data_IF_252408052590
#
_entry.id   IF_252408052590
#
_cell.length_a   1.000
_cell.length_b   1.000
_cell.length_c   1.000
_cell.angle_alpha   90.00
_cell.angle_beta   90.00
_cell.angle_gamma   90.00
#
_symmetry.space_group_name_H-M   'P 1'
#
loop_
_entity.id
_entity.type
_entity.pdbx_description
1 polymer ?
#
# COMPACT_ATOMS: atom_id res chain seq x y z
N UNK A 1 -16.93 -7.10 -18.10
CA UNK A 1 -15.65 -6.62 -18.29
C UNK A 1 -15.10 -5.26 -18.33
N UNK A 2 -16.00 -4.18 -18.27
CA UNK A 2 -15.45 -3.04 -17.91
C UNK A 2 -15.03 -2.54 -16.57
N UNK A 3 -15.69 -3.23 -15.54
CA UNK A 3 -15.63 -3.23 -14.08
C UNK A 3 -14.25 -3.49 -13.77
N UNK A 4 -14.07 -4.71 -14.23
CA UNK A 4 -12.42 -5.31 -14.57
C UNK A 4 -10.99 -3.89 -14.64
N UNK A 5 -11.85 -3.74 -16.20
CA UNK A 5 -11.07 -3.08 -16.63
C UNK A 5 -10.62 -1.52 -15.47
N UNK A 6 -11.56 -0.98 -15.13
CA UNK A 6 -11.48 0.21 -13.99
C UNK A 6 -11.04 -0.52 -12.49
N UNK A 7 -11.04 -1.67 -12.18
CA UNK A 7 -10.66 -1.80 -10.66
C UNK A 7 -9.00 -1.91 -11.29
N UNK A 8 -8.47 -2.23 -12.35
CA UNK A 8 -7.38 -2.86 -12.70
C UNK A 8 -6.50 -0.86 -13.04
N UNK A 9 -7.47 0.02 -13.36
CA UNK A 9 -7.03 1.05 -13.47
C UNK A 9 -6.51 2.19 -11.90
N UNK A 10 -7.83 1.82 -10.96
CA UNK A 10 -7.76 2.19 -9.26
C UNK A 10 -6.59 1.38 -8.79
N UNK A 11 -6.26 0.30 -8.96
CA UNK A 11 -5.06 -0.50 -8.32
C UNK A 11 -4.48 0.06 -8.80
N UNK A 12 -3.30 0.54 -9.53
CA UNK A 12 -2.37 1.23 -10.09
C UNK A 12 -2.03 2.55 -8.41
N UNK A 13 -2.41 3.02 -8.64
CA UNK A 13 -1.77 4.07 -7.46
C UNK A 13 -1.68 3.39 -6.52
N UNK A 14 -2.38 1.48 -5.83
CA UNK A 14 -2.30 1.50 -4.69
C UNK A 14 -1.11 0.68 -4.44
N UNK A 15 -0.62 0.21 -6.16
CA UNK A 15 0.57 -0.52 -6.11
C UNK A 15 1.85 0.14 -5.75
N UNK A 16 1.85 1.40 -6.24
CA UNK A 16 2.51 2.66 -6.15
C UNK A 16 2.46 3.29 -4.76
N UNK A 17 1.49 3.44 -4.06
CA UNK A 17 1.27 3.70 -2.63
C UNK A 17 2.12 2.65 -1.84
N UNK A 18 1.75 1.45 -2.14
CA UNK A 18 2.20 0.02 -1.25
C UNK A 18 3.83 -0.19 -1.45
N UNK A 19 4.45 0.05 -2.63
CA UNK A 19 5.78 0.19 -2.97
C UNK A 19 6.37 1.40 -2.41
N UNK A 20 5.85 2.60 -2.22
CA UNK A 20 6.31 3.88 -1.54
C UNK A 20 6.19 3.47 0.16
N UNK A 21 5.45 3.19 0.67
CA UNK A 21 5.58 2.58 1.83
C UNK A 21 6.72 1.29 2.44
N UNK A 22 7.22 0.98 1.07
CA UNK A 22 8.12 0.25 1.84
C UNK A 22 9.36 0.76 1.78
N UNK A 23 9.51 1.62 1.02
CA UNK A 23 10.95 2.10 0.51
C UNK A 23 10.80 3.52 1.80
N UNK A 24 9.81 4.48 1.98
CA UNK A 24 9.88 5.10 2.97
C UNK A 24 8.52 5.28 3.96
N UNK A 25 8.93 3.97 5.15
CA UNK A 25 7.77 3.46 5.85
C UNK A 25 7.41 4.55 6.96
N UNK A 26 8.47 5.26 7.93
CA UNK A 26 8.34 6.08 8.34
C UNK A 26 7.66 7.43 8.10
N UNK A 27 7.85 7.79 6.97
CA UNK A 27 6.88 9.06 6.02
C UNK A 27 5.16 8.58 6.07
N UNK A 28 5.55 7.21 5.79
CA UNK A 28 4.13 6.43 5.54
C UNK A 28 3.55 6.63 6.87
N UNK A 29 3.84 5.80 7.81
CA UNK A 29 2.97 5.83 9.14
C UNK A 29 2.57 7.10 9.23
N UNK A 30 3.38 8.65 8.92
CA UNK A 30 2.55 9.73 9.55
C UNK A 30 1.84 10.22 8.36
N UNK A 31 1.49 9.54 7.54
CA UNK A 31 0.78 9.93 6.27
C UNK A 31 -1.26 10.20 6.73
N UNK A 32 -1.35 11.74 6.19
CA UNK A 32 -2.32 12.16 6.39
C UNK A 32 -2.80 12.10 8.21
N UNK A 33 -1.86 11.69 9.17
CA UNK A 33 -1.30 12.76 10.48
C UNK A 33 -0.46 13.57 10.64
N UNK A 34 0.09 13.81 9.95
CA UNK A 34 1.60 15.07 10.34
C UNK A 34 0.95 16.14 11.17
N UNK A 35 -0.54 16.53 10.44
CA UNK A 35 -1.15 17.99 10.88
C UNK A 35 -1.91 17.92 12.51
N UNK A 36 -1.82 16.59 12.80
CA UNK A 36 -2.11 16.41 14.21
C UNK A 36 -1.23 16.83 15.44
N UNK A 37 0.28 16.94 15.01
CA UNK A 37 1.38 16.83 15.81
C UNK A 37 1.86 18.91 15.90
N UNK A 38 2.30 19.29 17.19
CA UNK A 38 2.98 20.84 17.19
C UNK A 38 4.42 20.55 16.59
N UNK A 39 4.62 19.16 16.81
CA UNK A 39 6.48 19.07 16.52
C UNK A 39 6.58 17.87 15.42
N UNK A 40 7.47 17.57 14.97
CA UNK A 40 7.78 16.65 14.03
C UNK A 40 8.11 15.00 14.92
N UNK A 41 6.51 14.24 15.38
CA UNK A 41 6.48 13.18 15.56
C UNK A 41 7.27 12.21 15.19
N UNK A 42 8.41 11.37 16.02
CA UNK A 42 9.32 10.78 15.71
C UNK A 42 8.48 9.61 15.88
N UNK A 43 8.56 8.33 15.36
CA UNK A 43 8.02 6.96 14.72
C UNK A 43 8.89 6.01 15.43
N UNK A 44 8.21 4.73 16.03
CA UNK A 44 9.10 4.08 17.02
C UNK A 44 9.11 3.02 15.65
N UNK A 45 10.35 2.23 15.85
CA UNK A 45 11.09 1.21 15.10
C UNK A 45 9.83 0.54 14.74
N UNK A 46 9.36 -0.12 15.50
CA UNK A 46 8.29 -1.44 15.52
C UNK A 46 7.14 -0.87 14.57
N UNK A 47 6.66 0.30 14.37
CA UNK A 47 5.86 1.19 13.75
C UNK A 47 6.28 0.72 11.83
N UNK A 48 7.96 1.31 12.18
CA UNK A 48 8.32 1.49 10.67
C UNK A 48 8.32 -0.07 10.06
N UNK A 49 8.73 -1.43 11.09
CA UNK A 49 9.09 -2.75 10.51
C UNK A 49 7.46 -3.28 10.76
N UNK A 50 6.36 -2.73 11.45
CA UNK A 50 4.92 -3.34 11.52
C UNK A 50 4.90 -2.41 9.32
N UNK A 51 4.57 -1.16 8.88
CA UNK A 51 4.20 -0.57 7.96
C UNK A 51 5.21 -1.50 6.94
N UNK A 52 6.34 -1.62 6.69
CA UNK A 52 7.29 -1.97 5.54
C UNK A 52 6.68 -3.72 5.58
N UNK A 53 6.28 -4.17 6.50
CA UNK A 53 5.83 -5.73 6.60
C UNK A 53 4.51 -6.10 6.05
N UNK A 54 3.53 -5.15 6.45
CA UNK A 54 1.82 -5.47 5.75
C UNK A 54 2.01 -4.99 4.72
N UNK A 55 2.72 -3.74 4.28
CA UNK A 55 3.28 -3.28 2.64
C UNK A 55 3.53 -4.33 1.87
N UNK A 56 4.40 -5.30 2.61
CA UNK A 56 5.00 -6.30 1.22
C UNK A 56 4.10 -7.66 1.52
N UNK A 57 3.27 -7.76 2.11
CA UNK A 57 1.78 -8.18 2.71
C UNK A 57 0.64 -8.27 1.60
N UNK A 58 0.63 -6.80 1.86
CA UNK A 58 -0.48 -6.20 0.61
C UNK A 58 -0.09 -6.44 -0.65
N UNK A 59 1.05 -6.26 -0.95
CA UNK A 59 2.05 -6.28 -2.28
C UNK A 59 2.02 -8.10 -2.78
N UNK A 60 1.97 -8.86 -1.98
CA UNK A 60 1.59 -10.38 -2.67
C UNK A 60 0.29 -10.53 -2.47
N UNK A 61 -0.63 -9.92 -1.74
CA UNK A 61 -2.07 -10.83 -1.80
C UNK A 61 -2.30 -10.17 -3.04
N UNK A 62 -2.84 -8.53 -3.18
CA UNK A 62 -3.48 -7.53 -4.24
C UNK A 62 -2.57 -8.50 -5.65
N UNK A 63 -1.12 -8.90 -6.25
CA UNK A 63 -0.74 -9.74 -6.69
C UNK A 63 -1.83 -11.06 -6.64
N UNK A 64 -1.73 -11.63 -5.87
CA UNK A 64 -2.79 -12.79 -6.17
C UNK A 64 -3.75 -13.06 -6.38
N UNK A 65 -4.30 -11.61 -5.80
CA UNK A 65 -6.11 -11.49 -6.24
C UNK A 65 -6.01 -10.96 -8.08
N UNK A 66 -4.88 -10.26 -8.68
CA UNK A 66 -4.78 -10.07 -9.91
C UNK A 66 -4.74 -11.27 -11.10
N UNK A 67 -3.76 -11.85 -10.35
CA UNK A 67 -3.82 -12.95 -11.04
C UNK A 67 -4.85 -13.92 -11.27
N UNK A 68 -5.24 -14.54 -10.39
CA UNK A 68 -6.82 -15.09 -9.73
C UNK A 68 -8.17 -14.36 -10.78
N UNK A 69 -8.01 -12.98 -10.69
CA UNK A 69 -8.81 -12.35 -11.70
C UNK A 69 -8.56 -12.27 -12.94
N UNK A 70 -7.23 -12.38 -13.79
CA UNK A 70 -6.55 -12.84 -14.64
C UNK A 70 -7.16 -13.95 -15.02
N UNK A 71 -7.08 -14.84 -14.79
CA UNK A 71 -7.08 -16.60 -14.61
C UNK A 71 -8.44 -16.94 -15.10
N UNK A 72 -9.46 -15.84 -14.22
CA UNK A 72 -11.04 -16.10 -14.55
C UNK A 72 -11.62 -15.27 -15.88
N UNK A 73 -10.89 -14.16 -16.26
CA UNK A 73 -10.77 -13.32 -17.44
C UNK A 73 -10.74 -14.25 -18.76
N UNK A 74 -9.61 -15.57 -18.75
CA UNK A 74 -9.65 -15.99 -19.94
C UNK A 74 -10.47 -17.54 -19.94
#
# INVERSE_FOLDING_TARGET
>A
MAELIFFFIICIPVFLILIWQIYNPEDAVLWGKRWMYKEQPEVSDEAIKYTKIMSIIALIVLGFIFVVLFIRMI
#
